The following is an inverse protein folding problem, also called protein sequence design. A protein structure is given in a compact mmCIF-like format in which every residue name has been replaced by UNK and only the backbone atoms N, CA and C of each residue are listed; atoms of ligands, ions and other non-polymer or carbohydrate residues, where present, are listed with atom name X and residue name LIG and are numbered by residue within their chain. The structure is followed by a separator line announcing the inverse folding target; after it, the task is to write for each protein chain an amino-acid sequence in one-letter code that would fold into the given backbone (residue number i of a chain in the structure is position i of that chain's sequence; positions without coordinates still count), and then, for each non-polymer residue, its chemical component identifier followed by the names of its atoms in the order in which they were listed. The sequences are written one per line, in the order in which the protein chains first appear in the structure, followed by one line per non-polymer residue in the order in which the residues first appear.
data_IF_094301844795
#
_entry.id   IF_094301844795
#
_cell.length_a   1.000
_cell.length_b   1.000
_cell.length_c   1.000
_cell.angle_alpha   90.00
_cell.angle_beta   90.00
_cell.angle_gamma   90.00
#
_symmetry.space_group_name_H-M   'P 1'
#
loop_
_entity.id
_entity.type
_entity.pdbx_description
1 polymer ?
#
# COMPACT_ATOMS: atom_id res chain seq x y z
N UNK A 1 48.97 30.27 -23.31
CA UNK A 1 48.27 31.63 -23.73
C UNK A 1 47.34 32.06 -22.73
N UNK A 2 47.39 32.57 -21.84
CA UNK A 2 46.72 33.36 -20.39
C UNK A 2 45.41 33.71 -20.66
N UNK A 3 44.76 34.16 -19.88
CA UNK A 3 43.65 34.69 -19.59
C UNK A 3 42.16 34.14 -19.30
N UNK A 4 40.91 34.66 -18.33
CA UNK A 4 40.98 35.66 -17.30
C UNK A 4 40.00 35.20 -16.64
N UNK A 5 40.11 34.94 -14.84
CA UNK A 5 38.77 35.57 -14.33
C UNK A 5 37.58 36.45 -14.36
N UNK A 6 36.35 36.16 -13.86
CA UNK A 6 35.78 37.35 -13.95
C UNK A 6 34.51 36.95 -12.92
N UNK A 7 35.55 37.40 -11.92
CA UNK A 7 34.38 37.63 -10.33
C UNK A 7 33.19 38.73 -10.94
N UNK A 8 31.74 38.10 -10.03
CA UNK A 8 30.74 39.04 -10.40
C UNK A 8 29.86 38.74 -8.96
N UNK A 9 30.36 39.59 -7.86
CA UNK A 9 29.79 39.47 -6.76
C UNK A 9 28.47 40.17 -6.90
N UNK A 10 27.14 39.58 -6.02
CA UNK A 10 25.78 40.34 -6.27
C UNK A 10 25.62 39.98 -4.56
N UNK A 11 25.15 41.32 -3.65
CA UNK A 11 24.96 41.65 -2.60
C UNK A 11 23.47 41.26 -1.94
N UNK A 12 23.74 40.57 -0.72
CA UNK A 12 22.87 40.92 0.17
C UNK A 12 21.71 41.80 0.28
N UNK A 13 20.62 41.78 -0.03
CA UNK A 13 19.89 42.33 0.87
C UNK A 13 18.42 42.06 1.63
N UNK A 14 19.08 42.16 3.06
CA UNK A 14 18.21 41.67 3.81
C UNK A 14 16.77 43.00 4.17
N UNK A 15 15.95 42.10 4.19
CA UNK A 15 14.77 43.06 4.83
C UNK A 15 13.84 42.45 5.74
N UNK A 16 13.88 42.77 6.68
CA UNK A 16 12.98 42.37 8.08
C UNK A 16 11.69 43.21 8.01
N UNK A 17 10.60 42.51 8.37
CA UNK A 17 9.33 43.28 8.39
C UNK A 17 8.62 42.69 9.86
N UNK A 18 9.39 43.01 11.03
CA UNK A 18 8.29 43.04 12.51
C UNK A 18 6.68 43.07 12.00
N UNK A 19 5.66 42.77 12.32
CA UNK A 19 4.87 43.25 12.67
C UNK A 19 3.82 41.98 13.73
N UNK A 20 3.48 42.36 14.66
CA UNK A 20 2.52 43.14 15.77
C UNK A 20 1.14 41.97 15.96
N UNK A 21 1.27 41.78 17.01
CA UNK A 21 0.21 41.23 17.86
C UNK A 21 -0.87 41.98 17.98
N UNK A 22 -2.24 41.31 17.41
CA UNK A 22 -3.55 42.00 18.08
C UNK A 22 -4.03 40.78 18.95
N UNK A 23 -4.13 40.95 20.12
CA UNK A 23 -5.27 39.86 21.53
C UNK A 23 -6.57 40.78 20.89
N UNK A 24 -8.02 40.09 20.83
CA UNK A 24 -9.05 40.77 21.42
C UNK A 24 -9.70 39.74 22.02
N UNK A 25 -9.83 39.80 23.73
CA UNK A 25 -10.64 38.91 24.86
C UNK A 25 -12.03 39.60 24.47
N UNK A 26 -13.11 38.96 24.89
CA UNK A 26 -14.26 39.22 25.69
C UNK A 26 -15.33 38.12 25.49
N UNK A 27 -16.23 37.99 26.02
CA UNK A 27 -16.72 37.01 26.92
C UNK A 27 -17.86 37.02 27.14
N UNK A 28 -18.19 35.96 27.81
CA UNK A 28 -19.32 35.32 28.50
C UNK A 28 -21.08 35.87 27.93
N UNK A 29 -21.79 34.27 28.26
CA UNK A 29 -23.04 34.20 29.28
C UNK A 29 -23.95 33.16 28.85
N UNK A 30 -23.88 31.92 29.85
CA UNK A 30 -24.96 31.74 30.99
C UNK A 30 -26.23 31.32 30.66
N UNK A 31 -26.40 30.03 30.65
CA UNK A 31 -27.40 29.13 31.85
C UNK A 31 -28.70 29.51 30.92
N UNK A 32 -29.20 27.91 31.26
CA UNK A 32 -30.71 27.48 31.94
C UNK A 32 -30.54 25.92 31.90
N UNK A 33 -30.59 25.35 32.99
CA UNK A 33 -31.38 24.41 33.42
C UNK A 33 -33.25 24.37 33.22
N UNK A 34 -33.68 23.26 33.09
CA UNK A 34 -34.52 22.78 33.70
C UNK A 34 -34.74 20.88 33.40
N UNK A 35 -34.76 19.95 33.98
CA UNK A 35 -35.23 19.14 35.07
C UNK A 35 -36.81 19.29 34.88
N UNK A 36 -37.15 17.48 35.06
CA UNK A 36 -37.93 17.47 35.40
C UNK A 36 -39.05 15.62 34.43
N UNK A 37 -38.98 14.60 34.80
CA UNK A 37 -39.41 14.10 36.33
C UNK A 37 -39.81 12.54 35.77
N UNK A 38 -39.92 11.74 36.03
CA UNK A 38 -40.10 10.12 36.64
C UNK A 38 -41.69 9.53 36.42
N UNK A 39 -41.69 8.75 35.84
CA UNK A 39 -42.52 8.16 36.64
C UNK A 39 -42.37 6.55 36.37
N UNK A 40 -42.17 5.96 36.79
CA UNK A 40 -42.19 4.15 37.33
C UNK A 40 -43.51 3.60 37.08
N UNK A 41 -43.85 2.86 36.47
CA UNK A 41 -44.92 1.38 37.41
C UNK A 41 -44.07 -0.22 37.00
N UNK A 42 -43.94 -0.81 37.55
CA UNK A 42 -44.29 -2.50 37.99
C UNK A 42 -45.10 -2.93 37.15
N UNK A 43 -45.40 -4.04 36.82
CA UNK A 43 -46.03 -5.59 36.83
C UNK A 43 -45.56 -6.49 36.63
N UNK A 44 -44.92 -7.48 37.53
CA UNK A 44 -45.01 -8.72 37.30
C UNK A 44 -46.38 -9.69 37.07
N UNK A 45 -45.98 -10.90 35.56
CA UNK A 45 -46.63 -11.86 36.23
C UNK A 45 -46.15 -13.00 35.73
N UNK A 46 -45.34 -14.04 36.49
CA UNK A 46 -44.97 -15.44 36.35
C UNK A 46 -45.60 -16.53 35.07
N UNK A 47 -45.18 -17.47 35.38
CA UNK A 47 -45.08 -18.69 34.99
C UNK A 47 -45.55 -19.46 33.50
N UNK A 48 -44.70 -20.26 33.19
CA UNK A 48 -44.78 -21.67 32.86
C UNK A 48 -43.37 -22.21 32.09
N UNK A 49 -43.02 -23.50 32.94
CA UNK A 49 -42.36 -24.39 32.67
C UNK A 49 -43.25 -25.26 31.51
N UNK A 50 -42.14 -24.90 30.23
CA UNK A 50 -42.20 -26.45 29.33
C UNK A 50 -40.76 -26.77 28.35
N UNK A 51 -40.12 -27.95 29.33
CA UNK A 51 -39.24 -28.52 28.49
C UNK A 51 -39.36 -29.28 27.09
N UNK A 52 -38.34 -28.56 26.69
CA UNK A 52 -38.13 -29.22 25.46
C UNK A 52 -36.68 -29.13 25.31
N UNK A 53 -36.17 -30.39 25.42
CA UNK A 53 -34.40 -30.77 24.59
C UNK A 53 -34.38 -30.67 23.07
N UNK A 54 -33.93 -29.46 23.05
CA UNK A 54 -33.15 -29.17 21.28
C UNK A 54 -31.63 -29.61 21.63
N UNK A 55 -31.34 -30.43 20.41
CA UNK A 55 -30.76 -31.29 20.09
C UNK A 55 -29.34 -29.78 19.31
N UNK A 56 -28.35 -29.65 20.39
CA UNK A 56 -27.48 -29.12 20.06
C UNK A 56 -26.11 -29.40 18.88
N UNK A 57 -27.32 -29.45 17.76
CA UNK A 57 -25.79 -29.76 16.41
C UNK A 57 -24.62 -28.53 16.05
N UNK A 58 -23.58 -28.52 16.71
CA UNK A 58 -22.89 -28.03 16.51
C UNK A 58 -22.29 -28.07 14.59
N UNK A 59 -22.66 -27.35 14.29
CA UNK A 59 -21.99 -26.62 12.56
C UNK A 59 -20.70 -26.85 12.98
N UNK A 60 -19.97 -27.97 12.79
CA UNK A 60 -18.32 -27.80 12.30
C UNK A 60 -18.12 -27.37 11.28
N UNK A 61 -17.80 -25.78 11.29
CA UNK A 61 -17.44 -25.03 10.31
C UNK A 61 -15.83 -26.14 9.39
N UNK A 62 -16.10 -26.12 8.45
CA UNK A 62 -14.92 -27.23 7.92
C UNK A 62 -13.98 -26.05 7.74
N UNK A 63 -12.98 -26.05 8.35
CA UNK A 63 -11.74 -25.32 8.10
C UNK A 63 -11.25 -26.33 6.68
N UNK A 64 -11.32 -24.92 5.56
CA UNK A 64 -10.70 -25.30 4.48
C UNK A 64 -9.16 -25.04 4.44
N UNK A 65 -9.10 -26.28 4.35
CA UNK A 65 -7.35 -26.28 3.82
C UNK A 65 -6.66 -26.05 2.84
N UNK A 66 -6.14 -24.63 3.22
CA UNK A 66 -6.12 -24.14 1.87
C UNK A 66 -5.10 -24.76 1.15
N UNK A 67 -5.39 -24.58 -0.55
CA UNK A 67 -4.56 -25.81 -1.39
C UNK A 67 -3.27 -24.98 -1.04
N UNK A 68 -1.90 -26.06 -1.08
CA UNK A 68 -0.53 -25.38 -1.55
C UNK A 68 -0.88 -24.53 -3.19
N UNK A 69 -0.43 -23.17 -2.62
CA UNK A 69 -0.63 -22.34 -4.16
C UNK A 69 0.71 -22.67 -4.81
N UNK A 70 0.71 -23.02 -6.19
CA UNK A 70 1.42 -23.65 -7.06
C UNK A 70 2.28 -22.63 -7.51
N UNK A 71 3.19 -21.76 -7.12
CA UNK A 71 3.92 -20.74 -7.45
C UNK A 71 4.80 -20.57 -8.73
N UNK A 72 4.45 -19.80 -9.55
CA UNK A 72 5.25 -19.94 -11.56
C UNK A 72 5.99 -19.03 -10.95
N UNK A 73 6.23 -18.06 -10.39
CA UNK A 73 7.15 -16.87 -10.47
C UNK A 73 8.08 -16.51 -9.31
N UNK A 74 8.92 -16.36 -9.36
CA UNK A 74 9.79 -15.26 -8.33
C UNK A 74 10.34 -13.92 -8.64
N UNK A 75 10.84 -13.13 -7.72
CA UNK A 75 11.20 -11.36 -8.18
C UNK A 75 13.07 -11.80 -7.88
N UNK A 76 13.35 -12.06 -8.98
CA UNK A 76 15.01 -11.62 -8.65
C UNK A 76 15.49 -10.95 -7.63
N UNK A 77 16.37 -11.54 -6.80
CA UNK A 77 16.51 -10.45 -5.74
C UNK A 77 17.46 -9.67 -6.07
N UNK A 78 18.45 -9.74 -7.43
CA UNK A 78 19.39 -8.83 -7.70
C UNK A 78 19.01 -7.51 -8.73
N UNK A 79 17.93 -7.67 -9.00
CA UNK A 79 17.30 -6.97 -10.30
C UNK A 79 15.81 -6.50 -10.78
N UNK A 80 15.43 -7.45 -9.09
CA UNK A 80 13.93 -7.09 -9.02
C UNK A 80 12.82 -7.26 -10.57
N UNK A 81 13.51 -8.43 -11.51
CA UNK A 81 12.67 -8.27 -12.18
C UNK A 81 11.67 -10.07 -12.04
N UNK A 82 10.79 -10.07 -12.56
CA UNK A 82 9.25 -11.25 -12.64
C UNK A 82 10.63 -12.17 -13.26
N UNK A 83 11.08 -13.75 -12.82
CA UNK A 83 11.28 -14.53 -13.36
C UNK A 83 10.37 -16.06 -13.12
N UNK A 84 10.34 -16.85 -14.36
CA UNK A 84 9.47 -17.74 -14.22
C UNK A 84 10.42 -18.84 -13.42
N UNK A 85 9.86 -19.62 -12.80
CA UNK A 85 10.35 -20.90 -11.74
C UNK A 85 10.83 -22.39 -12.52
N UNK A 86 10.22 -22.19 -13.99
CA UNK A 86 10.24 -23.13 -14.95
C UNK A 86 10.72 -22.67 -15.92
N UNK A 87 11.10 -23.03 -16.76
CA UNK A 87 11.74 -23.02 -18.71
C UNK A 87 10.49 -22.70 -19.50
N UNK A 88 9.91 -23.78 -19.23
CA UNK A 88 8.34 -23.47 -20.14
C UNK A 88 7.61 -22.44 -19.45
N UNK A 89 7.60 -21.87 -18.58
CA UNK A 89 6.56 -20.97 -17.91
C UNK A 89 7.11 -19.50 -19.16
N UNK A 90 6.07 -18.30 -19.30
CA UNK A 90 6.16 -17.38 -20.15
C UNK A 90 6.95 -16.27 -19.32
N UNK A 91 7.78 -15.50 -20.20
CA UNK A 91 9.10 -14.91 -19.30
C UNK A 91 8.22 -13.18 -19.83
N UNK A 92 7.52 -12.95 -21.15
CA UNK A 92 7.28 -11.97 -21.58
C UNK A 92 6.19 -11.68 -20.62
N UNK A 93 6.41 -11.44 -19.31
CA UNK A 93 5.59 -10.64 -18.30
C UNK A 93 5.64 -9.66 -17.74
N UNK A 94 5.06 -8.71 -17.11
CA UNK A 94 4.81 -7.62 -16.25
C UNK A 94 4.04 -7.62 -15.20
N UNK A 95 4.39 -7.17 -13.88
CA UNK A 95 3.50 -6.86 -13.06
C UNK A 95 3.99 -5.10 -12.68
N UNK A 96 2.46 -4.89 -12.33
CA UNK A 96 2.13 -3.92 -11.82
C UNK A 96 1.74 -3.55 -10.71
N UNK A 97 2.83 -2.42 -9.93
CA UNK A 97 2.71 -2.01 -8.92
C UNK A 97 2.58 -0.30 -8.71
N UNK A 98 1.75 -0.01 -7.23
CA UNK A 98 1.53 0.54 -7.13
C UNK A 98 1.87 1.36 -5.30
N UNK A 99 2.70 2.07 -5.44
CA UNK A 99 2.88 2.99 -4.22
C UNK A 99 2.47 3.92 -3.71
N UNK A 100 2.71 4.42 -2.31
CA UNK A 100 2.01 5.17 -1.58
C UNK A 100 0.54 5.17 -1.49
N UNK A 101 0.06 3.72 -1.83
CA UNK A 101 -1.40 3.70 -1.28
C UNK A 101 -1.98 3.63 0.13
N UNK A 102 -3.12 3.49 0.75
CA UNK A 102 -4.07 4.63 -0.41
C UNK A 102 -3.63 6.08 0.19
N UNK A 103 -3.31 6.53 -0.99
CA UNK A 103 -3.28 8.21 -0.37
C UNK A 103 -4.54 8.92 -0.75
N UNK A 104 -4.94 9.06 -2.42
CA UNK A 104 -5.99 9.84 -2.74
C UNK A 104 -6.76 9.34 -3.74
N UNK A 105 -6.10 8.45 -4.80
CA UNK A 105 -6.60 7.77 -6.41
C UNK A 105 -6.57 6.00 -5.97
N UNK A 106 -6.24 5.92 -4.65
CA UNK A 106 -6.02 4.24 -4.66
C UNK A 106 -6.97 3.14 -5.41
N UNK A 107 -8.35 3.58 -4.82
CA UNK A 107 -9.48 3.23 -4.93
C UNK A 107 -9.78 3.24 -6.53
N UNK A 108 -10.01 4.35 -7.29
CA UNK A 108 -10.18 4.62 -8.71
C UNK A 108 -9.20 4.08 -9.54
N UNK A 109 -7.89 3.87 -9.56
CA UNK A 109 -6.58 3.21 -10.12
C UNK A 109 -7.38 1.81 -9.82
N UNK A 110 -7.59 0.92 -8.67
CA UNK A 110 -8.12 -0.15 -8.58
C UNK A 110 -9.06 -0.77 -9.10
N UNK A 111 -10.23 0.21 -9.05
CA UNK A 111 -11.54 0.02 -10.08
C UNK A 111 -11.16 0.29 -11.54
N UNK A 112 -10.45 1.09 -12.07
CA UNK A 112 -10.08 0.65 -13.81
C UNK A 112 -9.58 -0.34 -14.08
N UNK A 113 -8.02 -0.97 -12.99
CA UNK A 113 -7.53 -1.87 -13.17
C UNK A 113 -8.43 -3.61 -13.03
N UNK A 114 -9.27 -3.30 -12.01
CA UNK A 114 -10.25 -4.47 -12.34
C UNK A 114 -11.27 -4.38 -13.53
N UNK A 115 -11.92 -3.26 -13.53
CA UNK A 115 -12.06 -3.42 -15.09
C UNK A 115 -11.56 -3.79 -16.63
N UNK A 116 -10.58 -4.22 -16.37
CA UNK A 116 -9.44 -4.46 -17.76
C UNK A 116 -8.90 -6.12 -16.86
N UNK A 117 -9.43 -7.11 -15.73
CA UNK A 117 -8.91 -8.07 -15.24
C UNK A 117 -7.29 -7.56 -15.07
N UNK A 118 -6.92 -6.53 -14.66
CA UNK A 118 -5.31 -6.01 -14.94
C UNK A 118 -4.82 -6.21 -13.07
N UNK A 119 -4.39 -7.34 -12.52
CA UNK A 119 -3.63 -7.64 -11.16
C UNK A 119 -2.63 -6.51 -11.02
N UNK A 120 -2.67 -6.05 -9.78
CA UNK A 120 -1.50 -5.30 -9.48
C UNK A 120 -1.39 -5.84 -8.21
N UNK A 121 0.14 -5.13 -7.44
CA UNK A 121 0.12 -4.94 -5.69
C UNK A 121 -0.10 -3.31 -5.47
N UNK A 122 -0.31 -3.22 -4.15
CA UNK A 122 -0.81 -2.07 -3.51
C UNK A 122 0.35 -1.86 -2.49
N UNK A 123 1.49 -1.19 -2.84
CA UNK A 123 2.27 -1.05 -1.43
C UNK A 123 2.13 0.13 -0.44
N UNK A 124 1.58 -0.75 0.72
CA UNK A 124 0.69 0.42 1.82
C UNK A 124 2.01 1.26 2.68
N UNK A 125 1.57 2.68 2.64
CA UNK A 125 2.15 3.29 3.88
C UNK A 125 1.10 2.95 5.36
N UNK A 126 1.44 2.28 6.22
CA UNK A 126 0.73 2.43 7.24
C UNK A 126 0.50 3.58 7.76
N UNK A 127 0.65 4.91 7.93
CA UNK A 127 0.29 6.22 8.14
C UNK A 127 -1.37 6.80 7.12
N UNK A 128 -1.61 6.00 6.32
CA UNK A 128 -2.31 6.04 5.52
C UNK A 128 -3.47 5.17 5.69
N UNK A 129 -3.38 4.09 6.71
CA UNK A 129 -4.06 3.15 7.43
C UNK A 129 -4.60 3.51 8.98
N UNK A 130 -4.14 4.49 10.04
CA UNK A 130 -4.15 4.49 11.10
C UNK A 130 -5.73 4.77 11.41
N UNK A 131 -6.25 5.41 10.36
CA UNK A 131 -7.77 5.96 10.57
C UNK A 131 -8.75 5.15 10.25
N UNK A 132 -9.85 4.68 10.52
CA UNK A 132 -11.23 4.00 10.34
C UNK A 132 -11.47 3.98 8.80
N UNK A 133 -11.63 5.49 8.35
CA UNK A 133 -11.13 5.29 6.51
C UNK A 133 -10.42 4.90 5.58
N UNK A 134 -8.94 4.95 6.35
CA UNK A 134 -8.17 4.19 5.83
C UNK A 134 -8.01 2.40 5.60
N UNK A 135 -8.84 2.39 6.85
CA UNK A 135 -8.28 0.87 7.15
C UNK A 135 -9.60 0.38 5.74
N UNK A 136 -11.28 1.17 5.98
CA UNK A 136 -11.58 0.63 4.85
C UNK A 136 -11.38 0.42 3.67
N UNK A 137 -10.46 1.67 3.41
CA UNK A 137 -9.79 1.91 1.40
C UNK A 137 -8.98 0.46 1.58
N UNK A 138 -8.41 0.13 2.62
CA UNK A 138 -7.56 -0.89 2.22
C UNK A 138 -8.21 -2.34 2.15
N UNK A 139 -9.40 -2.41 3.13
CA UNK A 139 -10.46 -3.60 3.25
C UNK A 139 -10.55 -3.23 1.47
N UNK A 140 -11.18 -2.21 0.89
CA UNK A 140 -11.80 -2.23 -0.33
C UNK A 140 -10.90 -2.66 -1.32
N UNK A 141 -9.41 -2.54 -1.40
CA UNK A 141 -8.43 -2.63 -2.07
C UNK A 141 -8.16 -4.38 -2.47
N UNK A 142 -8.11 -4.92 -0.90
CA UNK A 142 -8.47 -6.39 -0.68
C UNK A 142 -9.34 -7.29 -1.07
N UNK A 143 -10.56 -6.51 -0.93
CA UNK A 143 -11.77 -7.45 -1.37
C UNK A 143 -12.18 -7.30 -2.57
N UNK A 144 -11.20 -6.33 -3.75
CA UNK A 144 -11.48 -6.33 -5.32
C UNK A 144 -10.24 -7.61 -5.55
N UNK A 145 -9.62 -8.12 -4.88
CA UNK A 145 -8.71 -9.04 -5.20
C UNK A 145 -7.26 -8.89 -5.29
N UNK A 146 -6.79 -7.10 -5.01
CA UNK A 146 -5.24 -6.80 -5.03
C UNK A 146 -4.75 -7.83 -3.87
N UNK A 147 -3.27 -7.85 -4.83
CA UNK A 147 -2.21 -7.89 -3.82
C UNK A 147 -1.82 -6.47 -3.13
N UNK A 148 -1.67 -7.28 -1.35
CA UNK A 148 -0.91 -5.88 -0.60
C UNK A 148 0.00 -6.20 -0.17
N UNK A 149 0.94 -5.19 -0.32
CA UNK A 149 2.55 -5.11 -0.15
C UNK A 149 2.48 -4.03 1.45
N UNK A 150 3.80 -3.94 2.22
CA UNK A 150 4.43 -2.98 2.89
C UNK A 150 4.80 -1.99 2.18
N UNK A 151 4.80 -0.82 2.45
CA UNK A 151 5.59 0.32 2.29
C UNK A 151 6.05 1.43 3.49
N UNK A 152 6.52 0.61 4.68
CA UNK A 152 6.58 1.17 5.64
C UNK A 152 5.86 2.04 6.53
N UNK A 153 5.80 2.82 7.61
CA UNK A 153 4.55 3.30 8.23
C UNK A 153 4.44 4.82 8.08
N UNK A 154 5.75 5.16 7.93
CA UNK A 154 5.72 7.12 7.67
C UNK A 154 6.62 7.21 5.96
N UNK A 155 7.48 6.24 5.70
CA UNK A 155 7.80 6.58 4.57
C UNK A 155 9.32 7.07 4.75
N UNK A 156 9.97 6.47 5.73
CA UNK A 156 11.08 6.74 6.16
C UNK A 156 12.04 6.14 5.04
N UNK A 157 13.09 7.03 5.13
CA UNK A 157 14.50 6.33 4.41
C UNK A 157 15.41 5.65 5.40
N UNK A 158 15.21 4.09 5.45
CA UNK A 158 15.46 3.50 6.15
C UNK A 158 17.21 3.39 6.77
N UNK A 159 17.78 4.17 5.70
CA UNK A 159 19.15 3.90 5.85
C UNK A 159 20.03 5.25 7.03
N UNK A 160 18.88 6.28 7.18
CA UNK A 160 18.61 7.84 8.02
C UNK A 160 18.03 7.48 9.30
N UNK A 161 17.44 6.26 9.82
CA UNK A 161 17.15 5.96 11.01
C UNK A 161 17.54 4.64 12.05
N UNK A 162 17.16 4.99 12.63
CA UNK A 162 17.82 3.40 13.93
C UNK A 162 17.66 2.24 13.56
N UNK A 163 18.10 1.06 13.60
CA UNK A 163 17.31 -0.28 13.94
C UNK A 163 16.53 -0.64 14.31
N UNK A 164 16.39 0.04 15.29
CA UNK A 164 15.07 0.14 16.33
C UNK A 164 13.92 0.58 15.47
N UNK A 165 14.15 2.17 14.82
CA UNK A 165 13.21 2.85 14.28
C UNK A 165 12.48 1.49 12.38
N UNK A 166 13.90 1.32 11.97
CA UNK A 166 13.25 0.12 11.07
C UNK A 166 12.53 -0.79 11.44
N UNK A 167 12.56 -1.11 12.43
CA UNK A 167 11.84 -2.36 12.95
C UNK A 167 10.35 -1.74 13.08
N UNK A 168 10.22 -0.67 13.70
CA UNK A 168 9.22 -0.07 13.96
C UNK A 168 7.89 0.03 13.00
N UNK A 169 8.76 0.67 11.57
CA UNK A 169 8.32 1.30 10.75
C UNK A 169 8.12 -0.13 9.64
N UNK A 170 8.65 -1.14 9.76
CA UNK A 170 8.11 -2.51 8.80
C UNK A 170 6.67 -3.06 9.89
N UNK A 171 7.22 -3.50 11.19
CA UNK A 171 6.33 -4.14 12.00
C UNK A 171 5.01 -3.76 12.02
N UNK A 172 5.04 -2.31 12.49
CA UNK A 172 3.89 -1.56 13.04
C UNK A 172 2.53 -1.60 11.62
N UNK A 173 3.26 -1.74 10.01
CA UNK A 173 2.80 -1.99 9.25
C UNK A 173 2.21 -3.27 8.91
N UNK A 174 2.97 -4.03 8.93
CA UNK A 174 2.65 -5.22 8.87
C UNK A 174 1.59 -5.80 10.45
N UNK A 175 1.15 -5.14 11.39
CA UNK A 175 0.58 -5.12 12.44
C UNK A 175 -1.22 -4.93 11.61
N UNK A 176 -1.18 -3.08 11.24
CA UNK A 176 -1.89 -2.47 11.09
C UNK A 176 -2.48 -3.30 9.83
N UNK A 177 -1.87 -3.19 8.85
CA UNK A 177 -2.73 -4.56 7.45
C UNK A 177 -3.15 -5.63 8.10
N UNK A 178 -2.49 -6.99 9.14
CA UNK A 178 -3.41 -7.69 9.33
C UNK A 178 -4.32 -7.33 10.40
N UNK A 179 -4.44 -6.76 11.13
CA UNK A 179 -5.40 -6.45 11.95
C UNK A 179 -6.70 -5.88 11.07
N UNK A 180 -6.34 -5.05 9.98
CA UNK A 180 -7.51 -4.85 8.82
C UNK A 180 -8.34 -5.86 8.11
N UNK A 181 -7.32 -6.70 7.37
CA UNK A 181 -7.81 -7.52 6.30
C UNK A 181 -7.61 -9.23 6.88
N UNK A 182 -7.37 -9.16 7.96
CA UNK A 182 -6.67 -10.91 8.18
C UNK A 182 -5.38 -11.56 7.53
N UNK A 183 -4.72 -10.82 7.03
CA UNK A 183 -3.60 -11.26 5.76
C UNK A 183 -2.05 -10.43 6.26
N UNK A 184 -1.50 -11.19 6.44
CA UNK A 184 -0.09 -10.39 6.25
C UNK A 184 0.79 -10.24 4.74
N UNK A 185 1.10 -8.97 4.95
CA UNK A 185 1.77 -8.81 3.12
C UNK A 185 3.15 -9.84 3.45
N UNK A 186 2.97 -10.20 1.97
CA UNK A 186 3.92 -11.00 1.41
C UNK A 186 5.20 -10.60 0.85
N UNK A 187 5.01 -9.43 0.66
CA UNK A 187 6.14 -8.39 0.27
C UNK A 187 6.11 -6.76 0.80
N UNK A 188 7.18 -6.26 0.41
CA UNK A 188 7.93 -5.13 0.97
C UNK A 188 8.63 -4.83 0.10
N UNK A 189 8.06 -2.92 0.06
CA UNK A 189 9.18 -2.51 -0.55
C UNK A 189 9.77 -1.24 0.37
N UNK A 190 11.02 -1.09 0.04
CA UNK A 190 11.49 0.11 1.46
C UNK A 190 11.19 1.38 0.37
N UNK A 191 10.79 2.50 1.53
CA UNK A 191 10.93 3.88 0.64
C UNK A 191 12.15 4.02 -0.18
N UNK A 192 12.62 4.78 -1.30
CA UNK A 192 13.06 5.28 -2.22
C UNK A 192 14.13 3.97 -2.77
N UNK A 193 13.92 2.47 -2.71
CA UNK A 193 14.66 1.41 -3.10
C UNK A 193 15.73 1.20 -1.99
N UNK A 194 16.07 1.71 -1.02
CA UNK A 194 16.85 2.00 -0.03
C UNK A 194 16.70 1.03 1.05
N UNK A 195 16.96 -0.13 0.79
CA UNK A 195 17.58 -1.43 1.72
C UNK A 195 18.74 -1.42 2.50
N UNK A 196 18.64 -1.89 3.68
CA UNK A 196 19.68 -1.89 4.84
C UNK A 196 19.84 -3.44 5.09
N UNK A 197 20.88 -3.42 6.04
CA UNK A 197 21.12 -5.08 6.18
C UNK A 197 20.16 -5.30 7.57
N UNK A 198 19.93 -4.26 8.15
CA UNK A 198 18.69 -4.03 9.19
C UNK A 198 17.42 -4.68 8.70
N UNK A 199 16.85 -3.66 7.47
CA UNK A 199 15.72 -4.21 6.86
C UNK A 199 15.41 -5.72 6.29
N UNK A 200 16.92 -6.23 5.94
CA UNK A 200 16.82 -7.76 5.44
C UNK A 200 16.73 -8.54 6.16
N UNK A 201 17.19 -8.21 7.56
CA UNK A 201 17.05 -8.97 8.40
C UNK A 201 15.26 -9.42 8.87
N UNK A 202 15.06 -8.45 9.06
CA UNK A 202 13.14 -7.96 9.86
C UNK A 202 12.40 -8.61 8.49
N UNK A 203 12.68 -8.43 6.95
CA UNK A 203 12.10 -8.80 6.05
C UNK A 203 12.26 -10.84 6.32
N UNK A 204 13.39 -11.46 6.29
CA UNK A 204 13.64 -12.30 6.57
C UNK A 204 13.09 -13.22 7.88
N UNK A 205 12.77 -12.27 9.10
CA UNK A 205 12.09 -12.91 10.07
C UNK A 205 10.50 -12.64 9.83
N UNK A 206 9.91 -11.94 9.05
CA UNK A 206 8.30 -11.60 8.92
C UNK A 206 8.29 -12.43 7.06
N UNK A 207 8.69 -13.69 7.01
CA UNK A 207 8.44 -14.61 5.99
C UNK A 207 7.69 -13.45 4.42
N UNK A 208 8.88 -12.44 4.46
CA UNK A 208 8.57 -11.75 3.28
C UNK A 208 9.65 -11.37 2.27
N UNK A 209 9.24 -10.94 1.20
CA UNK A 209 9.71 -10.63 -0.28
C UNK A 209 10.56 -9.11 -0.53
N UNK A 210 11.88 -8.74 -0.49
CA UNK A 210 12.01 -7.63 -0.64
C UNK A 210 11.32 -7.55 -2.83
N UNK A 211 10.68 -6.50 -2.60
CA UNK A 211 10.12 -5.91 -3.92
C UNK A 211 10.35 -4.67 -4.65
N UNK A 212 12.03 -4.62 -5.16
CA UNK A 212 11.68 -3.18 -5.84
C UNK A 212 11.30 -3.22 -7.01
N UNK A 213 11.64 -2.24 -8.06
CA UNK A 213 11.36 -2.26 -9.05
C UNK A 213 12.80 -2.01 -10.33
N UNK A 214 12.09 -2.51 -11.36
CA UNK A 214 13.09 -2.63 -13.04
C UNK A 214 12.89 -1.34 -13.48
N UNK A 215 11.80 -0.60 -13.46
CA UNK A 215 11.73 1.04 -13.67
C UNK A 215 10.13 1.46 -13.12
N UNK A 216 10.19 3.05 -13.17
CA UNK A 216 9.27 3.75 -13.10
C UNK A 216 9.32 5.18 -13.62
N UNK A 217 8.36 6.46 -13.84
CA UNK A 217 8.46 7.37 -14.00
C UNK A 217 7.76 8.77 -13.35
N UNK A 218 6.41 7.96 -12.73
CA UNK A 218 5.23 9.01 -12.60
C UNK A 218 5.57 9.95 -11.37
N UNK A 219 6.99 10.06 -11.10
CA UNK A 219 7.61 11.27 -9.90
C UNK A 219 8.01 11.87 -10.18
N UNK A 220 8.88 11.67 -12.06
CA UNK A 220 9.45 12.72 -12.55
C UNK A 220 8.51 13.41 -12.99
N UNK A 221 9.24 14.90 -12.79
CA UNK A 221 8.00 16.24 -13.85
C UNK A 221 7.82 16.23 -14.67
N UNK A 222 8.59 15.97 -15.59
CA UNK A 222 8.54 15.83 -17.47
C UNK A 222 7.20 14.68 -17.79
N UNK A 223 7.03 13.64 -16.88
CA UNK A 223 5.71 12.65 -16.67
C UNK A 223 4.52 12.72 -15.40
N UNK A 224 4.67 13.88 -15.44
CA UNK A 224 3.56 14.27 -14.65
C UNK A 224 1.81 14.73 -15.40
N UNK A 225 2.14 13.41 -16.53
CA UNK A 225 1.11 14.26 -17.74
C UNK A 225 0.57 12.94 -18.37
N UNK A 226 -0.73 12.28 -18.13
CA UNK A 226 -1.00 10.88 -18.30
C UNK A 226 -0.48 10.50 -19.59
N UNK A 227 -0.32 11.08 -20.41
CA UNK A 227 -0.21 10.84 -22.20
C UNK A 227 1.52 10.89 -21.98
N UNK A 228 2.10 11.49 -21.60
CA UNK A 228 3.85 11.72 -21.55
C UNK A 228 4.31 10.54 -20.67
N UNK A 229 3.27 10.01 -19.55
CA UNK A 229 3.14 9.05 -18.46
C UNK A 229 3.19 7.38 -19.55
N UNK A 230 2.13 7.49 -20.22
CA UNK A 230 2.01 6.51 -20.62
C UNK A 230 2.50 5.66 -22.13
N UNK A 231 3.40 7.09 -22.73
CA UNK A 231 3.96 7.15 -23.60
C UNK A 231 5.28 6.07 -22.93
N UNK A 232 6.25 7.45 -22.21
CA UNK A 232 7.58 7.00 -21.58
C UNK A 232 7.29 5.43 -20.87
N UNK A 233 6.33 5.04 -20.04
CA UNK A 233 5.90 3.85 -19.54
C UNK A 233 6.01 2.40 -20.49
N UNK A 234 5.61 2.95 -21.39
CA UNK A 234 5.52 1.93 -22.67
C UNK A 234 6.87 1.64 -23.63
N UNK A 235 7.34 2.91 -23.74
CA UNK A 235 8.38 3.00 -24.80
C UNK A 235 9.71 3.31 -24.77
N UNK A 236 10.29 3.15 -22.97
CA UNK A 236 11.64 3.01 -22.83
C UNK A 236 12.50 2.05 -22.52
N UNK A 237 13.67 2.12 -22.96
CA UNK A 237 14.44 1.07 -23.25
C UNK A 237 14.67 -0.21 -22.00
N UNK A 238 13.76 -0.25 -20.43
CA UNK A 238 13.87 -0.57 -19.83
C UNK A 238 12.62 -1.51 -19.69
N UNK A 239 11.81 -1.60 -20.16
CA UNK A 239 10.62 -2.35 -20.70
C UNK A 239 11.29 -3.75 -21.10
N UNK A 240 11.52 -4.38 -20.48
CA UNK A 240 12.08 -6.11 -20.74
C UNK A 240 10.97 -7.02 -20.58
N UNK A 241 11.42 -8.27 -20.62
CA UNK A 241 10.86 -9.34 -19.99
C UNK A 241 10.60 -9.34 -18.61
N UNK A 242 9.81 -9.66 -17.97
CA UNK A 242 9.78 -9.70 -16.37
C UNK A 242 9.98 -8.40 -16.09
N UNK A 243 9.11 -7.05 -16.22
CA UNK A 243 9.12 -6.00 -16.32
C UNK A 243 8.24 -5.84 -15.13
N UNK A 244 9.36 -5.39 -13.91
CA UNK A 244 8.02 -4.69 -12.15
C UNK A 244 8.28 -3.52 -12.58
N UNK A 245 6.90 -3.04 -13.12
CA UNK A 245 6.84 -1.64 -12.90
C UNK A 245 6.31 -0.73 -11.67
N UNK A 246 7.09 0.27 -11.11
CA UNK A 246 7.13 1.19 -10.50
C UNK A 246 5.63 2.22 -10.73
N UNK A 247 4.93 2.41 -10.02
CA UNK A 247 4.19 3.54 -10.51
C UNK A 247 3.38 4.40 -8.67
N UNK A 248 2.72 5.13 -9.30
CA UNK A 248 2.47 5.94 -7.19
C UNK A 248 1.14 6.03 -7.30
N UNK A 249 0.15 6.13 -6.74
CA UNK A 249 -0.85 6.37 -6.03
C UNK A 249 -1.44 8.22 -6.32
N UNK A 250 -1.26 8.35 -7.41
CA UNK A 250 -1.22 10.29 -8.25
C UNK A 250 -2.30 10.33 -8.93
N UNK A 251 -2.47 11.83 -9.43
CA UNK A 251 -3.49 11.94 -10.35
C UNK A 251 -3.34 11.63 -11.92
N UNK A 252 -1.88 11.61 -12.47
CA UNK A 252 -1.83 11.10 -13.32
C UNK A 252 -1.13 9.72 -13.73
N UNK A 253 -1.27 9.11 -12.87
CA UNK A 253 -0.91 7.49 -12.89
C UNK A 253 -2.80 7.37 -12.73
N UNK A 254 -3.52 7.85 -12.08
CA UNK A 254 -5.12 7.53 -11.96
C UNK A 254 -5.14 7.10 -13.48
N UNK A 255 -4.79 8.49 -14.46
CA UNK A 255 -5.73 8.53 -15.68
C UNK A 255 -4.80 7.89 -16.60
N UNK A 256 -3.41 7.68 -16.52
CA UNK A 256 -2.98 6.83 -17.12
C UNK A 256 -2.95 5.11 -17.36
N UNK A 257 -3.27 4.74 -16.05
CA UNK A 257 -3.69 3.18 -15.78
C UNK A 257 -3.98 2.62 -16.67
N UNK A 258 -5.25 2.73 -17.17
CA UNK A 258 -5.76 2.03 -18.30
C UNK A 258 -5.06 1.98 -19.84
N UNK A 259 -4.44 2.67 -19.87
CA UNK A 259 -3.61 3.22 -21.56
C UNK A 259 -1.99 1.94 -21.29
N UNK A 260 -1.38 2.32 -19.81
CA UNK A 260 -0.07 1.33 -19.61
C UNK A 260 -0.58 0.35 -19.64
N UNK A 261 -1.55 -0.50 -18.96
CA UNK A 261 -2.20 -1.97 -18.91
C UNK A 261 -2.62 -2.11 -19.94
N UNK A 262 -3.10 -1.70 -20.75
CA UNK A 262 -3.51 -2.01 -22.49
C UNK A 262 -2.79 -1.88 -23.21
N UNK A 263 -1.43 -1.07 -23.06
CA UNK A 263 -0.93 -1.00 -23.92
C UNK A 263 0.47 -2.37 -23.76
N UNK A 264 0.40 -2.34 -22.82
CA UNK A 264 1.48 -3.18 -22.01
C UNK A 264 1.03 -5.18 -23.08
N UNK A 265 -0.14 -4.97 -22.72
CA UNK A 265 -0.89 -6.54 -23.36
C UNK A 265 -1.00 -6.22 -25.00
N UNK A 266 -1.03 -4.83 -25.25
CA UNK A 266 -1.00 -4.78 -26.84
C UNK A 266 0.57 -5.19 -27.25
N UNK A 267 1.44 -4.93 -26.22
CA UNK A 267 3.11 -5.45 -26.86
C UNK A 267 3.20 -7.04 -26.24
N UNK A 268 1.72 -7.83 -26.33
CA UNK A 268 2.34 -9.07 -26.10
C UNK A 268 2.82 -9.47 -24.74
N UNK A 269 2.97 -8.15 -23.61
CA UNK A 269 3.03 -9.02 -21.70
C UNK A 269 1.78 -9.29 -21.31
N UNK A 270 2.27 -10.67 -21.09
CA UNK A 270 0.89 -10.79 -19.80
C UNK A 270 1.46 -10.18 -18.40
N UNK A 271 0.03 -9.38 -17.95
CA UNK A 271 -0.06 -8.80 -16.73
C UNK A 271 0.03 -10.05 -16.00
N UNK A 272 1.30 -10.02 -14.96
CA UNK A 272 0.85 -11.20 -13.75
C UNK A 272 0.47 -11.01 -12.70
N UNK A 273 -0.73 -12.26 -12.16
CA UNK A 273 -1.28 -12.23 -11.07
C UNK A 273 -0.14 -12.27 -10.09
N UNK A 274 0.38 -11.61 -8.80
CA UNK A 274 0.98 -11.63 -7.52
C UNK A 274 0.77 -12.72 -6.90
N UNK A 275 0.00 -13.19 -7.04
CA UNK A 275 -0.67 -14.77 -6.42
C UNK A 275 0.22 -15.64 -7.05
N UNK A 276 0.79 -15.72 -8.11
CA UNK A 276 1.60 -16.96 -8.53
C UNK A 276 3.33 -16.51 -8.29
N UNK A 277 3.87 -15.60 -7.44
CA UNK A 277 4.94 -15.13 -7.10
C UNK A 277 5.20 -15.44 -6.09
N UNK A 278 5.99 -16.40 -5.86
CA UNK A 278 6.97 -17.15 -4.43
C UNK A 278 7.39 -16.10 -3.63
N UNK A 279 6.52 -16.60 -2.53
CA UNK A 279 7.07 -16.20 -1.10
C UNK A 279 7.55 -17.73 0.01
N UNK A 280 8.01 -17.16 0.91
CA UNK A 280 7.91 -17.83 2.01
C UNK A 280 6.83 -18.05 2.35
N UNK A 281 7.08 -19.62 2.78
CA UNK A 281 6.05 -20.34 3.10
C UNK A 281 5.44 -20.24 4.85
N UNK A 282 4.62 -19.23 5.57
CA UNK A 282 4.22 -19.08 6.38
C UNK A 282 3.16 -20.11 7.48
N UNK A 283 3.72 -20.40 8.31
CA UNK A 283 2.88 -21.18 9.45
C UNK A 283 1.58 -20.53 9.55
N UNK A 284 0.34 -20.74 9.23
CA UNK A 284 -0.72 -20.12 10.18
C UNK A 284 -0.96 -20.32 11.35
N UNK A 285 -0.29 -19.82 12.18
CA UNK A 285 -0.52 -19.36 13.58
C UNK A 285 -1.87 -19.90 13.91
N UNK A 286 -2.13 -21.33 14.05
CA UNK A 286 -3.57 -21.81 14.41
C UNK A 286 -3.58 -21.47 16.07
N UNK A 287 -4.36 -20.61 16.55
CA UNK A 287 -4.73 -19.66 17.65
C UNK A 287 -6.16 -20.57 17.63
#
# INVERSE_FOLDING_TARGET
MKQALSICGVTLISALLLSACQTNDSATSQTNSASSSLTQSSESNSNAMSNSTEDDSFEETSKEESQPVDYTYQVNPAIFTIEPLNEEDDKKVALLTIDDAPDQHAIEIAEKLKSIDAPAVFFINGMYIESDEGKETLKQLYDMGFEIGNHSQTHANLSEISPEEQREEIIKTNELIYETIGVKPRFFRAPFGVNTDTSAEIIEQEDMVFMNWTYGYDWEADYQDPKALTDIMLNTEYLNDGANLLMHDRPWTNDAIIDIAEGLKEKGYTLIDPALIASPEREESAE
#
